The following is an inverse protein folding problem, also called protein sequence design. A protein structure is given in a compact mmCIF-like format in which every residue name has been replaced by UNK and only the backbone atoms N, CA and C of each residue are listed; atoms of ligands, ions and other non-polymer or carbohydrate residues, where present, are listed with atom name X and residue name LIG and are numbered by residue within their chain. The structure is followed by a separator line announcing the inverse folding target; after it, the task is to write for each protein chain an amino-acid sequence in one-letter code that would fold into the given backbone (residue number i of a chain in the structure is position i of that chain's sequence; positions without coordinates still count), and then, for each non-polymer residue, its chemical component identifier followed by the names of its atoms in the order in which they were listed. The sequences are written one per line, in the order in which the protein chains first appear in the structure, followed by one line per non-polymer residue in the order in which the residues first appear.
data_IF_218375945578
#
_entry.id   IF_218375945578
#
_cell.length_a   1.000
_cell.length_b   1.000
_cell.length_c   1.000
_cell.angle_alpha   90.00
_cell.angle_beta   90.00
_cell.angle_gamma   90.00
#
_symmetry.space_group_name_H-M   'P 1'
#
loop_
_entity.id
_entity.type
_entity.pdbx_description
1 polymer ?
#
# COMPACT_ATOMS: atom_id res chain seq x y z
N UNK A 1 -0.20 26.58 16.98
CA UNK A 1 -0.15 27.97 15.94
C UNK A 1 -1.56 27.56 14.63
N UNK A 2 -2.03 28.35 14.82
CA UNK A 2 -3.41 27.85 13.37
C UNK A 2 -2.85 28.78 12.01
N UNK A 3 -3.39 28.33 10.87
CA UNK A 3 -2.80 28.91 9.90
C UNK A 3 -4.37 28.90 8.48
N UNK A 4 -4.01 29.25 7.74
CA UNK A 4 -4.81 29.74 6.69
C UNK A 4 -4.44 28.39 5.57
N UNK A 5 -5.30 27.84 4.84
CA UNK A 5 -4.87 26.56 3.70
C UNK A 5 -4.50 28.07 2.67
N UNK A 6 -3.23 27.12 2.43
CA UNK A 6 -2.34 28.43 1.46
C UNK A 6 -3.16 27.64 0.25
N UNK A 7 -3.67 26.45 -0.67
CA UNK A 7 -4.78 26.39 -1.96
C UNK A 7 -6.38 26.30 -1.48
N UNK A 8 -6.85 26.64 -1.49
CA UNK A 8 -8.73 26.13 -0.92
C UNK A 8 -9.41 24.91 -2.17
N UNK A 9 -8.17 24.56 -2.71
CA UNK A 9 -9.11 23.76 -3.88
C UNK A 9 -9.93 22.54 -3.15
N UNK A 10 -9.38 22.54 -1.68
CA UNK A 10 -9.71 20.69 -1.26
C UNK A 10 -10.43 20.95 -0.30
N UNK A 11 -11.60 20.78 0.52
CA UNK A 11 -12.38 20.89 1.29
C UNK A 11 -11.92 19.52 2.12
N UNK A 12 -11.93 20.40 3.68
CA UNK A 12 -11.96 19.62 4.93
C UNK A 12 -13.02 18.81 5.32
N UNK A 13 -13.44 17.78 5.53
CA UNK A 13 -14.66 17.52 6.54
C UNK A 13 -14.68 18.08 7.41
N UNK A 14 -15.64 18.37 7.54
CA UNK A 14 -17.10 18.81 8.78
C UNK A 14 -16.38 18.32 10.20
N UNK A 15 -16.36 19.41 11.17
CA UNK A 15 -15.84 18.76 12.47
C UNK A 15 -14.29 18.61 12.76
N UNK A 16 -13.51 18.34 11.23
CA UNK A 16 -12.13 17.94 11.48
C UNK A 16 -11.29 19.23 11.54
N UNK A 17 -10.53 19.34 12.70
CA UNK A 17 -9.47 20.58 13.15
C UNK A 17 -8.44 20.46 11.97
N UNK A 18 -7.99 21.27 11.34
CA UNK A 18 -6.95 21.14 10.07
C UNK A 18 -6.19 22.29 10.11
N UNK A 19 -5.16 22.17 9.33
CA UNK A 19 -4.47 23.52 9.35
C UNK A 19 -3.38 24.67 10.64
N UNK A 20 -2.79 23.96 11.69
CA UNK A 20 -2.24 24.04 12.39
C UNK A 20 -0.62 23.30 12.67
N UNK A 21 -0.04 23.94 13.06
CA UNK A 21 1.32 23.45 13.39
C UNK A 21 1.35 22.04 14.22
N UNK A 22 1.80 20.93 13.61
CA UNK A 22 2.09 19.84 14.60
C UNK A 22 3.70 19.52 14.95
N UNK A 23 3.53 18.77 16.12
CA UNK A 23 5.15 18.93 16.04
C UNK A 23 5.68 16.97 15.76
N UNK A 24 7.17 17.03 15.54
CA UNK A 24 7.39 15.78 14.53
C UNK A 24 8.72 15.63 14.39
N UNK A 25 9.70 14.82 15.09
CA UNK A 25 10.81 14.22 15.45
C UNK A 25 11.39 14.40 13.97
N UNK A 26 11.20 13.60 13.17
CA UNK A 26 11.92 13.37 11.81
C UNK A 26 12.10 14.47 10.86
N UNK A 27 11.89 15.62 11.72
CA UNK A 27 12.20 17.00 11.22
C UNK A 27 13.65 17.42 10.97
N UNK A 28 14.47 17.87 10.06
CA UNK A 28 15.84 17.56 9.97
C UNK A 28 16.21 19.04 9.52
N UNK A 29 17.41 20.06 10.17
CA UNK A 29 17.93 21.18 10.28
C UNK A 29 18.76 21.30 8.94
N UNK A 30 19.41 20.16 8.20
CA UNK A 30 20.33 20.14 7.13
C UNK A 30 20.04 20.89 6.66
N UNK A 31 19.13 20.52 5.66
CA UNK A 31 18.10 20.47 4.42
C UNK A 31 16.71 21.14 4.20
N UNK A 32 16.12 22.31 3.68
CA UNK A 32 14.80 22.57 3.61
C UNK A 32 14.61 24.09 4.32
N UNK A 33 13.96 24.23 5.26
CA UNK A 33 13.34 25.36 6.01
C UNK A 33 13.00 25.21 7.90
N UNK A 34 13.20 23.86 8.11
CA UNK A 34 13.31 23.44 8.99
C UNK A 34 11.33 23.27 9.48
N UNK A 35 10.73 23.60 8.46
CA UNK A 35 9.18 23.48 8.70
C UNK A 35 8.62 22.69 7.22
N UNK A 36 7.95 21.38 7.77
CA UNK A 36 7.73 20.81 6.50
C UNK A 36 6.08 20.80 6.00
N UNK A 37 5.94 20.60 4.83
CA UNK A 37 4.93 20.33 4.15
C UNK A 37 4.25 18.65 4.98
N UNK A 38 2.71 18.94 5.36
CA UNK A 38 2.62 17.26 5.40
C UNK A 38 1.16 17.14 4.74
N UNK A 39 1.40 16.58 3.79
CA UNK A 39 -0.15 15.81 3.35
C UNK A 39 -0.07 14.47 3.45
N UNK A 40 -1.09 13.48 4.47
CA UNK A 40 -0.90 12.53 5.40
C UNK A 40 -1.47 11.43 3.82
N UNK A 41 -2.08 11.54 2.92
CA UNK A 41 -2.49 10.67 1.64
C UNK A 41 -0.57 10.44 0.84
N UNK A 42 -0.05 11.12 1.16
CA UNK A 42 0.86 10.73 -0.12
C UNK A 42 2.63 10.75 0.64
N UNK A 43 2.59 10.62 1.68
CA UNK A 43 4.00 10.63 2.88
C UNK A 43 3.49 9.60 3.91
N UNK A 44 4.34 8.37 4.45
CA UNK A 44 4.65 7.61 5.46
C UNK A 44 4.36 8.44 6.80
N UNK A 45 5.68 9.39 7.24
CA UNK A 45 5.69 9.75 8.06
C UNK A 45 4.50 11.21 8.30
N UNK A 46 4.09 11.34 7.07
CA UNK A 46 3.02 12.84 7.13
C UNK A 46 1.56 11.95 7.54
N UNK A 47 1.38 10.64 7.40
CA UNK A 47 0.38 9.83 7.45
C UNK A 47 1.22 9.54 9.47
N UNK A 48 1.92 9.23 9.69
CA UNK A 48 1.94 9.00 10.98
C UNK A 48 1.50 10.05 11.57
N UNK A 49 1.99 11.17 11.21
CA UNK A 49 1.71 12.43 12.02
C UNK A 49 0.43 12.76 12.26
N UNK A 50 -0.34 12.83 10.91
CA UNK A 50 -2.04 12.90 10.72
C UNK A 50 -2.56 11.52 11.63
N UNK A 51 -2.37 10.60 11.87
CA UNK A 51 -2.87 9.72 12.61
C UNK A 51 -2.65 10.44 14.46
N UNK A 52 -1.20 10.66 14.52
CA UNK A 52 -1.29 11.06 15.80
C UNK A 52 -2.24 12.55 16.36
N UNK A 53 -2.45 13.46 15.14
CA UNK A 53 -3.25 14.61 15.78
C UNK A 53 -4.05 14.73 15.20
N UNK A 54 -4.66 13.39 14.64
CA UNK A 54 -6.05 12.95 14.31
C UNK A 54 -6.39 14.09 12.59
N UNK A 55 -5.91 14.45 11.81
CA UNK A 55 -5.81 15.36 10.63
C UNK A 55 -6.73 14.37 9.66
N UNK A 56 -6.82 15.08 9.17
CA UNK A 56 -7.96 14.28 7.78
C UNK A 56 -7.01 14.11 6.56
N UNK A 57 -7.28 12.93 6.06
CA UNK A 57 -6.60 12.44 4.40
C UNK A 57 -6.97 13.20 3.67
N UNK A 58 -6.84 13.99 3.27
CA UNK A 58 -7.01 14.25 2.11
C UNK A 58 -6.47 14.11 0.64
N UNK A 59 -7.03 13.06 -0.25
CA UNK A 59 -6.72 12.62 -1.59
C UNK A 59 -7.07 13.43 -2.49
N UNK A 60 -6.55 14.35 -3.27
CA UNK A 60 -7.48 15.34 -4.60
C UNK A 60 -6.90 14.15 -5.34
N UNK A 61 -6.12 12.79 -5.47
CA UNK A 61 -5.68 12.20 -6.56
C UNK A 61 -6.10 11.01 -6.84
N UNK A 62 -6.48 10.62 -8.11
CA UNK A 62 -7.05 9.27 -8.14
C UNK A 62 -6.16 7.98 -8.53
N UNK A 63 -6.34 6.91 -8.66
CA UNK A 63 -5.95 5.93 -9.28
C UNK A 63 -5.08 5.51 -10.07
N UNK A 64 -5.08 6.59 -11.20
CA UNK A 64 -4.43 7.15 -12.74
C UNK A 64 -3.50 8.13 -11.98
N UNK A 65 -3.12 8.41 -10.92
CA UNK A 65 -2.56 9.28 -10.56
C UNK A 65 -2.98 10.81 -11.33
N UNK A 66 -3.92 11.13 -11.15
CA UNK A 66 -4.41 12.46 -11.67
C UNK A 66 -5.51 13.42 -11.05
N UNK A 67 -5.13 14.86 -10.89
CA UNK A 67 -6.15 15.16 -9.68
C UNK A 67 -7.68 15.60 -9.93
N UNK A 68 -8.19 15.56 -8.89
CA UNK A 68 -9.89 15.45 -9.19
C UNK A 68 -10.26 16.50 -7.72
N UNK A 69 -11.29 17.16 -8.77
CA UNK A 69 -11.90 18.58 -7.71
C UNK A 69 -11.11 19.57 -7.52
N UNK A 70 -9.80 19.77 -7.92
CA UNK A 70 -8.97 21.00 -8.05
C UNK A 70 -9.03 21.52 -9.54
N UNK A 71 -8.16 23.09 -9.75
CA UNK A 71 -8.48 23.46 -11.03
C UNK A 71 -7.56 23.07 -12.01
N UNK A 72 -6.78 21.87 -11.69
CA UNK A 72 -5.90 20.59 -12.21
C UNK A 72 -6.19 19.68 -12.60
N UNK A 73 -7.69 19.19 -12.49
CA UNK A 73 -8.37 18.14 -12.52
C UNK A 73 -8.14 17.40 -13.99
N UNK A 74 -7.99 16.26 -13.66
CA UNK A 74 -7.53 15.14 -14.83
C UNK A 74 -6.29 15.56 -15.83
N UNK A 75 -5.06 16.61 -15.01
CA UNK A 75 -3.77 16.94 -15.03
C UNK A 75 -2.86 15.52 -14.37
N UNK A 76 -1.87 14.85 -15.02
CA UNK A 76 -1.09 13.84 -14.53
C UNK A 76 0.17 14.77 -12.91
N UNK A 77 -0.06 14.05 -11.75
CA UNK A 77 0.71 14.98 -10.76
C UNK A 77 1.82 15.88 -11.18
N UNK A 78 2.51 15.00 -12.06
CA UNK A 78 3.99 15.76 -12.44
C UNK A 78 3.81 16.53 -13.86
N UNK A 79 2.78 16.46 -14.06
CA UNK A 79 2.67 17.17 -15.40
C UNK A 79 1.85 18.95 -14.76
N UNK A 80 1.78 18.46 -13.39
CA UNK A 80 0.68 19.63 -13.07
C UNK A 80 1.61 20.89 -12.24
N UNK A 81 3.01 20.72 -12.30
CA UNK A 81 4.01 21.14 -11.50
C UNK A 81 4.18 22.40 -12.03
N UNK A 82 4.07 22.77 -13.36
CA UNK A 82 4.40 23.98 -13.68
C UNK A 82 3.47 25.04 -13.62
N UNK A 83 1.99 23.98 -13.89
CA UNK A 83 1.12 24.98 -13.52
C UNK A 83 0.35 25.32 -12.44
N UNK A 84 0.71 24.59 -11.06
CA UNK A 84 1.30 25.02 -9.57
C UNK A 84 1.65 26.13 -9.78
N UNK A 85 2.98 25.92 -9.93
CA UNK A 85 4.12 27.27 -9.61
C UNK A 85 3.63 28.37 -9.74
N UNK A 86 2.62 28.77 -11.18
CA UNK A 86 2.26 29.57 -11.76
C UNK A 86 1.35 30.52 -11.11
N UNK A 87 0.54 29.08 -10.27
CA UNK A 87 -0.82 29.44 -9.33
C UNK A 87 -0.05 30.23 -8.43
N UNK A 88 0.95 29.33 -7.54
CA UNK A 88 1.38 30.15 -6.42
C UNK A 88 2.32 31.48 -6.58
N UNK A 89 2.98 31.60 -8.01
CA UNK A 89 3.82 33.11 -8.11
C UNK A 89 2.92 33.99 -8.08
N UNK A 90 1.75 33.80 -9.28
CA UNK A 90 0.68 34.83 -9.50
C UNK A 90 -0.22 34.94 -8.38
N UNK A 91 -0.11 34.56 -7.12
CA UNK A 91 -1.25 34.81 -5.71
C UNK A 91 -0.13 35.14 -4.88
N UNK A 92 1.55 35.63 -5.21
CA UNK A 92 2.54 36.12 -4.38
C UNK A 92 2.61 35.29 -3.28
N UNK A 93 2.60 33.61 -3.12
CA UNK A 93 2.78 32.92 -2.47
C UNK A 93 4.31 31.97 -2.57
N UNK A 94 4.81 32.16 -3.82
CA UNK A 94 6.04 32.10 -4.13
C UNK A 94 6.90 32.44 -3.22
N UNK A 95 7.68 31.97 -2.57
CA UNK A 95 9.35 32.79 -2.16
C UNK A 95 10.30 32.64 -2.91
N UNK A 96 10.90 31.23 -3.31
CA UNK A 96 11.79 30.74 -4.49
C UNK A 96 11.32 29.59 -4.93
N UNK A 97 12.23 29.30 -6.48
CA UNK A 97 11.97 28.22 -7.00
C UNK A 97 13.50 27.54 -7.13
N UNK A 98 13.59 26.26 -7.41
CA UNK A 98 15.10 26.25 -7.67
C UNK A 98 14.83 24.60 -8.16
N UNK A 99 15.81 24.23 -9.09
CA UNK A 99 15.80 22.88 -10.00
C UNK A 99 16.61 21.81 -8.90
N UNK A 100 16.06 20.96 -8.79
CA UNK A 100 16.79 19.85 -8.05
C UNK A 100 17.03 18.68 -8.66
N UNK A 101 18.32 17.91 -8.46
CA UNK A 101 18.50 16.77 -9.15
C UNK A 101 18.79 15.98 -8.01
N UNK A 102 18.01 14.69 -8.32
CA UNK A 102 18.05 13.85 -7.27
C UNK A 102 17.39 12.44 -7.77
N UNK A 103 18.15 11.80 -7.20
CA UNK A 103 17.50 9.90 -7.52
C UNK A 103 15.80 10.14 -6.78
N UNK A 104 15.26 9.67 -8.07
CA UNK A 104 13.59 9.43 -7.76
C UNK A 104 13.19 8.30 -7.79
N UNK A 105 12.33 7.33 -7.07
CA UNK A 105 11.77 5.86 -7.61
C UNK A 105 11.03 5.72 -8.81
N UNK A 106 11.15 4.90 -9.83
CA UNK A 106 10.32 4.96 -11.18
C UNK A 106 9.92 3.12 -10.93
N UNK A 107 8.55 3.13 -11.56
CA UNK A 107 8.15 1.57 -11.95
C UNK A 107 9.33 0.90 -12.53
N UNK A 108 9.88 -0.33 -12.10
CA UNK A 108 11.11 -1.44 -12.75
C UNK A 108 10.69 -1.71 -14.00
N UNK A 109 9.05 -1.66 -14.27
CA UNK A 109 8.67 -2.46 -15.58
C UNK A 109 8.28 -1.29 -16.50
N UNK A 110 7.70 -0.04 -16.38
CA UNK A 110 7.69 0.85 -17.53
C UNK A 110 8.35 2.14 -17.22
N UNK A 111 8.81 2.48 -16.51
CA UNK A 111 9.74 3.95 -16.31
C UNK A 111 9.00 4.71 -15.50
N UNK A 112 7.80 4.88 -15.35
CA UNK A 112 6.87 6.01 -14.75
C UNK A 112 7.35 6.18 -13.29
N UNK A 113 7.23 7.53 -13.24
CA UNK A 113 7.80 8.10 -11.85
C UNK A 113 6.66 7.44 -10.77
N UNK A 114 7.07 7.04 -9.79
CA UNK A 114 6.32 6.65 -8.68
C UNK A 114 5.68 7.11 -7.78
N UNK A 115 4.55 7.04 -6.98
CA UNK A 115 3.71 8.13 -6.25
C UNK A 115 3.92 7.29 -5.07
N UNK A 116 4.40 7.74 -3.78
CA UNK A 116 3.60 7.41 -2.28
C UNK A 116 2.34 7.58 -2.15
N UNK A 117 1.58 7.09 -1.80
CA UNK A 117 -0.33 7.00 -1.88
C UNK A 117 -1.01 6.44 -1.52
N UNK A 118 -1.33 6.33 -0.41
CA UNK A 118 -2.65 6.08 0.87
C UNK A 118 -3.62 4.84 0.36
N UNK A 119 -3.38 3.88 0.10
CA UNK A 119 -4.39 2.76 -0.14
C UNK A 119 -4.33 1.83 0.74
N UNK A 120 -5.34 1.16 0.83
CA UNK A 120 -6.25 0.12 1.43
C UNK A 120 -5.30 -0.92 0.50
N UNK A 121 -4.32 -2.29 1.57
CA UNK A 121 -3.64 -2.61 1.10
C UNK A 121 -3.59 -4.12 1.98
N UNK A 122 -3.17 -5.26 2.05
CA UNK A 122 -2.45 -6.31 2.91
C UNK A 122 -1.39 -6.36 2.84
N UNK A 123 -1.02 -7.19 4.01
CA UNK A 123 0.05 -6.63 4.20
C UNK A 123 0.77 -7.94 5.09
N UNK A 124 1.71 -8.62 5.17
CA UNK A 124 2.17 -9.78 5.89
C UNK A 124 3.01 -8.77 7.01
N UNK A 125 2.86 -9.12 8.51
CA UNK A 125 3.47 -8.29 9.52
C UNK A 125 5.11 -8.98 10.02
N UNK A 126 6.05 -8.85 8.67
CA UNK A 126 7.32 -9.27 8.81
C UNK A 126 8.16 -8.75 9.90
N UNK A 127 7.48 -7.10 10.42
CA UNK A 127 8.06 -6.74 11.35
C UNK A 127 8.57 -7.71 12.68
N UNK A 128 7.42 -8.69 12.81
CA UNK A 128 7.47 -9.50 14.53
C UNK A 128 8.45 -10.08 13.92
N UNK A 129 9.01 -10.99 12.93
CA UNK A 129 9.53 -12.35 12.61
C UNK A 129 11.43 -11.18 12.02
N UNK A 130 11.49 -10.00 12.19
CA UNK A 130 12.94 -9.86 11.97
C UNK A 130 13.77 -10.06 12.85
N UNK A 131 13.99 -10.20 14.25
CA UNK A 131 15.05 -11.17 14.71
C UNK A 131 15.72 -12.81 14.06
N UNK A 132 14.36 -13.64 13.74
CA UNK A 132 14.30 -14.80 13.20
C UNK A 132 14.86 -14.62 11.91
N UNK A 133 14.52 -13.78 11.04
CA UNK A 133 14.87 -13.87 9.79
C UNK A 133 16.75 -13.18 9.64
N UNK A 134 17.16 -12.09 10.64
CA UNK A 134 18.72 -11.95 10.96
C UNK A 134 18.93 -13.47 11.37
N UNK A 135 18.70 -14.12 12.24
CA UNK A 135 19.40 -15.42 13.17
C UNK A 135 19.37 -16.65 12.03
N UNK A 136 18.16 -16.98 11.35
CA UNK A 136 18.24 -17.52 10.20
C UNK A 136 19.01 -17.33 9.24
N UNK A 137 19.62 -15.95 8.25
CA UNK A 137 20.28 -15.19 7.50
C UNK A 137 21.93 -15.99 8.19
N UNK A 138 22.14 -15.62 9.35
CA UNK A 138 23.39 -16.05 9.67
C UNK A 138 23.65 -17.49 9.50
N UNK A 139 22.75 -18.22 9.64
CA UNK A 139 22.84 -19.52 9.20
C UNK A 139 23.43 -20.05 7.70
N UNK A 140 23.03 -19.16 6.99
CA UNK A 140 23.41 -19.33 5.16
C UNK A 140 24.86 -19.16 4.98
N UNK A 141 25.20 -19.67 4.27
CA UNK A 141 26.69 -19.89 3.73
C UNK A 141 26.25 -18.89 2.19
N UNK A 142 26.97 -17.63 2.50
CA UNK A 142 26.77 -16.87 1.39
C UNK A 142 27.94 -16.71 0.88
N UNK A 143 27.82 -17.16 -1.05
CA UNK A 143 29.12 -16.30 -1.35
C UNK A 143 28.94 -15.55 -2.32
N UNK A 144 29.60 -14.31 -2.36
CA UNK A 144 30.57 -13.99 -1.36
C UNK A 144 29.79 -13.42 0.30
N UNK A 145 30.54 -13.60 0.69
CA UNK A 145 29.94 -13.84 2.93
C UNK A 145 29.49 -12.02 2.64
N UNK A 146 30.24 -10.93 1.87
CA UNK A 146 29.44 -9.67 2.38
C UNK A 146 28.28 -9.27 1.64
N UNK A 147 27.76 -10.55 1.04
CA UNK A 147 26.29 -10.46 0.67
C UNK A 147 25.10 -10.49 1.87
N UNK A 148 25.63 -11.94 2.71
CA UNK A 148 24.82 -12.11 3.77
C UNK A 148 24.75 -11.57 4.38
N UNK A 149 26.34 -11.09 5.10
CA UNK A 149 26.41 -9.89 6.41
C UNK A 149 25.87 -8.52 6.53
N UNK A 150 26.01 -7.42 4.73
CA UNK A 150 26.28 -6.39 4.83
C UNK A 150 24.96 -6.35 3.59
N UNK A 151 24.30 -6.53 2.32
CA UNK A 151 23.72 -6.26 1.50
C UNK A 151 22.42 -6.98 1.95
N UNK A 152 21.95 -7.84 2.44
CA UNK A 152 21.04 -8.74 2.69
C UNK A 152 20.40 -8.44 3.94
N UNK A 153 21.88 -8.66 5.00
CA UNK A 153 21.50 -8.37 6.31
C UNK A 153 21.09 -7.07 6.68
N UNK A 154 21.56 -5.99 6.29
CA UNK A 154 21.28 -4.54 6.83
C UNK A 154 19.69 -4.54 6.03
N UNK A 155 19.42 -4.99 5.24
CA UNK A 155 18.11 -5.11 4.48
C UNK A 155 17.14 -5.74 5.83
N UNK A 156 17.45 -6.74 6.34
CA UNK A 156 16.71 -7.54 6.86
C UNK A 156 16.54 -6.64 8.42
N UNK A 157 17.44 -6.06 8.87
CA UNK A 157 17.80 -5.27 10.11
C UNK A 157 16.70 -4.37 10.01
N UNK A 158 16.16 -3.93 8.88
CA UNK A 158 15.33 -2.89 8.74
C UNK A 158 14.40 -3.33 7.86
N UNK A 159 13.73 -4.69 7.75
CA UNK A 159 12.75 -4.98 7.21
C UNK A 159 11.33 -4.61 7.92
N UNK A 160 10.41 -3.86 6.51
CA UNK A 160 9.43 -3.58 6.87
C UNK A 160 8.05 -4.40 6.71
N UNK A 161 6.93 -4.23 7.23
CA UNK A 161 5.88 -5.24 6.65
C UNK A 161 5.60 -5.01 5.17
N UNK A 162 5.69 -6.33 4.72
CA UNK A 162 5.33 -6.90 3.11
C UNK A 162 3.86 -6.60 2.46
N UNK A 163 4.14 -5.21 1.76
CA UNK A 163 2.45 -5.47 1.24
C UNK A 163 2.20 -6.25 0.43
N UNK A 164 1.38 -7.39 0.41
CA UNK A 164 1.40 -8.72 -0.59
C UNK A 164 0.38 -8.63 -1.29
N UNK A 165 -0.59 -7.35 -1.08
CA UNK A 165 -1.75 -7.13 -1.98
C UNK A 165 -1.33 -6.90 -3.36
N UNK A 166 -1.95 -6.96 -4.42
CA UNK A 166 -2.18 -6.47 -5.98
C UNK A 166 -3.31 -6.14 -6.43
N UNK A 167 -3.38 -4.78 -7.04
CA UNK A 167 -5.00 -4.84 -7.37
C UNK A 167 -4.34 -5.15 -8.99
N UNK A 168 -4.82 -6.55 -9.41
CA UNK A 168 -4.22 -7.05 -10.69
C UNK A 168 -5.15 -8.06 -10.85
N UNK A 169 -5.48 -8.32 -12.43
CA UNK A 169 -6.22 -9.06 -13.04
C UNK A 169 -5.73 -11.00 -13.02
N UNK A 170 -4.51 -11.10 -13.49
CA UNK A 170 -3.71 -12.09 -13.60
C UNK A 170 -2.24 -12.47 -12.27
N UNK A 171 -2.62 -13.19 -11.51
CA UNK A 171 -1.85 -13.86 -10.44
C UNK A 171 -2.82 -14.62 -9.27
N UNK A 172 -2.30 -15.19 -8.11
CA UNK A 172 -2.83 -15.74 -7.29
C UNK A 172 -3.89 -15.06 -6.71
N UNK A 173 -5.22 -15.29 -7.00
CA UNK A 173 -6.47 -14.60 -5.85
C UNK A 173 -6.10 -14.92 -4.07
N UNK A 174 -6.07 -13.56 -3.58
CA UNK A 174 -5.67 -13.77 -1.93
C UNK A 174 -7.16 -13.96 -1.60
N UNK A 175 -7.20 -15.21 -0.89
CA UNK A 175 -7.96 -16.18 -0.63
C UNK A 175 -9.31 -15.75 0.61
N UNK A 176 -9.50 -14.66 0.96
CA UNK A 176 -9.87 -13.84 1.83
C UNK A 176 -11.44 -13.14 1.25
N UNK A 177 -12.65 -13.78 2.11
CA UNK A 177 -13.97 -13.42 1.91
C UNK A 177 -14.49 -12.40 2.96
N UNK A 178 -14.56 -11.36 2.59
CA UNK A 178 -15.02 -9.82 3.15
C UNK A 178 -16.82 -9.83 3.30
N UNK A 179 -17.26 -9.56 4.46
CA UNK A 179 -18.77 -9.11 5.11
C UNK A 179 -18.98 -7.74 5.52
N UNK A 180 -20.34 -7.26 4.71
CA UNK A 180 -20.47 -6.43 5.15
C UNK A 180 -20.85 -5.73 6.42
N UNK A 181 -21.07 -6.47 7.63
CA UNK A 181 -20.88 -6.80 8.88
C UNK A 181 -19.69 -6.62 9.30
N UNK A 182 -18.84 -6.94 8.55
CA UNK A 182 -16.90 -6.64 8.98
C UNK A 182 -16.08 -7.65 9.36
N UNK A 183 -16.86 -8.74 9.52
CA UNK A 183 -16.65 -10.26 9.25
C UNK A 183 -15.62 -10.68 8.15
N UNK A 184 -14.11 -11.10 8.51
CA UNK A 184 -13.38 -11.78 7.32
C UNK A 184 -12.71 -13.37 7.57
N UNK A 185 -13.01 -13.52 7.11
CA UNK A 185 -11.99 -15.42 6.24
C UNK A 185 -11.44 -15.92 5.66
N UNK A 186 -10.52 -16.60 6.11
CA UNK A 186 -9.59 -16.97 4.95
C UNK A 186 -10.11 -18.82 4.34
N UNK A 187 -9.65 -18.86 3.23
CA UNK A 187 -10.01 -19.85 2.86
C UNK A 187 -8.50 -20.41 2.11
N UNK A 188 -8.50 -21.99 3.42
CA UNK A 188 -6.97 -22.76 3.42
C UNK A 188 -7.08 -23.75 2.06
N UNK A 189 -8.38 -24.44 1.40
CA UNK A 189 -8.49 -25.56 0.75
C UNK A 189 -9.56 -25.37 -0.42
N UNK A 190 -9.58 -25.97 -1.74
CA UNK A 190 -10.83 -26.21 -2.62
C UNK A 190 -11.99 -27.05 -1.96
N UNK A 191 -11.68 -28.21 -1.27
CA UNK A 191 -12.55 -28.38 -0.34
C UNK A 191 -13.19 -27.41 0.25
N UNK A 192 -12.54 -26.79 1.37
CA UNK A 192 -13.24 -26.02 2.54
C UNK A 192 -13.58 -24.93 1.52
N UNK A 193 -12.97 -24.32 0.67
CA UNK A 193 -14.32 -23.50 -0.28
C UNK A 193 -15.64 -24.27 -0.71
N UNK A 194 -15.40 -25.14 -1.12
CA UNK A 194 -16.83 -26.42 -1.98
C UNK A 194 -17.81 -26.51 -0.45
N UNK A 195 -17.22 -26.93 0.75
CA UNK A 195 -18.24 -27.04 1.74
C UNK A 195 -18.52 -25.62 2.19
N UNK A 196 -18.10 -24.29 2.22
CA UNK A 196 -18.67 -23.28 2.55
C UNK A 196 -19.21 -22.45 1.38
N UNK A 197 -19.34 -22.64 -0.08
CA UNK A 197 -19.48 -21.60 -0.76
C UNK A 197 -21.07 -22.05 -1.16
N UNK A 198 -22.37 -20.74 -0.99
CA UNK A 198 -23.31 -20.88 -1.77
C UNK A 198 -24.18 -21.53 -2.88
N UNK A 199 -22.89 -21.21 -4.33
CA UNK A 199 -22.70 -21.81 -5.56
C UNK A 199 -22.63 -23.49 -5.27
N UNK A 200 -23.10 -24.38 -6.13
CA UNK A 200 -22.66 -25.74 -6.03
C UNK A 200 -21.19 -25.75 -6.83
N UNK A 201 -19.94 -26.11 -5.97
CA UNK A 201 -18.74 -26.32 -6.44
C UNK A 201 -18.74 -27.88 -6.49
N UNK A 202 -17.82 -28.48 -7.94
CA UNK A 202 -16.73 -29.47 -7.43
C UNK A 202 -15.50 -29.23 -7.46
N UNK A 203 -14.82 -29.25 -6.25
CA UNK A 203 -13.47 -29.49 -5.60
C UNK A 203 -12.50 -29.93 -6.72
N UNK A 204 -13.10 -30.41 -7.29
CA UNK A 204 -11.98 -30.68 -8.02
C UNK A 204 -11.72 -30.22 -9.60
N UNK A 205 -12.65 -29.53 -9.57
CA UNK A 205 -13.14 -29.11 -11.15
C UNK A 205 -13.17 -27.30 -11.40
N UNK A 206 -13.11 -26.41 -10.01
CA UNK A 206 -13.08 -25.56 -9.71
C UNK A 206 -11.80 -24.60 -10.11
N UNK A 207 -12.36 -23.53 -10.94
CA UNK A 207 -10.77 -22.71 -11.35
C UNK A 207 -11.12 -21.55 -10.34
N UNK A 208 -9.65 -21.91 -9.88
CA UNK A 208 -9.89 -20.52 -8.73
C UNK A 208 -8.98 -19.06 -9.22
N UNK A 209 -8.50 -18.77 -10.52
CA UNK A 209 -8.41 -17.66 -11.36
C UNK A 209 -9.61 -16.69 -10.94
N UNK A 210 -8.99 -15.66 -11.31
CA UNK A 210 -10.09 -14.47 -11.68
C UNK A 210 -10.21 -14.89 -13.43
N UNK A 211 -11.63 -14.16 -13.84
CA UNK A 211 -12.56 -13.60 -12.64
C UNK A 211 -13.48 -15.09 -12.11
N UNK A 212 -13.24 -16.52 -12.44
CA UNK A 212 -13.99 -17.13 -12.00
C UNK A 212 -14.32 -17.48 -10.09
N UNK A 213 -13.17 -17.06 -9.82
CA UNK A 213 -13.11 -17.27 -7.98
C UNK A 213 -13.80 -16.06 -7.62
N UNK A 214 -13.91 -15.03 -8.20
CA UNK A 214 -14.36 -14.00 -8.04
C UNK A 214 -15.81 -13.75 -7.83
N UNK A 215 -16.90 -15.23 -8.38
CA UNK A 215 -17.86 -15.25 -8.09
C UNK A 215 -18.35 -16.32 -6.90
N UNK A 216 -17.88 -16.67 -6.79
CA UNK A 216 -18.04 -17.39 -5.74
C UNK A 216 -18.44 -16.75 -4.15
N UNK A 217 -19.27 -16.98 -3.74
CA UNK A 217 -19.84 -16.52 -2.32
C UNK A 217 -19.44 -17.53 -1.18
N UNK A 218 -19.78 -17.19 0.11
CA UNK A 218 -19.41 -18.39 1.15
C UNK A 218 -20.59 -17.41 1.90
N UNK A 219 -21.22 -18.44 3.04
CA UNK A 219 -22.07 -17.54 4.33
C UNK A 219 -21.36 -17.17 5.36
N UNK A 220 -21.98 -15.87 5.73
CA UNK A 220 -21.01 -15.47 7.19
C UNK A 220 -21.34 -15.93 8.28
N UNK A 221 -20.20 -16.68 9.11
CA UNK A 221 -20.95 -17.54 10.28
C UNK A 221 -21.41 -16.71 11.41
N UNK A 222 -21.13 -15.54 11.16
CA UNK A 222 -21.58 -14.07 12.29
C UNK A 222 -23.46 -13.90 11.77
N UNK A 223 -23.48 -13.75 10.79
CA UNK A 223 -24.67 -12.87 10.61
C UNK A 223 -25.41 -13.66 9.70
N UNK A 224 -24.63 -14.69 8.95
CA UNK A 224 -25.73 -15.67 7.93
C UNK A 224 -25.79 -14.85 6.13
N UNK A 225 -25.28 -13.44 6.53
CA UNK A 225 -25.36 -13.26 4.77
C UNK A 225 -23.86 -13.59 3.81
N UNK A 226 -24.16 -12.89 2.79
CA UNK A 226 -23.14 -13.34 1.45
C UNK A 226 -21.96 -12.79 1.58
N UNK A 227 -20.83 -13.56 1.89
CA UNK A 227 -19.48 -12.74 1.81
C UNK A 227 -18.94 -12.55 0.53
N UNK A 228 -18.14 -11.82 0.10
CA UNK A 228 -17.52 -11.86 -0.88
C UNK A 228 -15.67 -11.73 -1.01
N UNK A 229 -15.13 -12.56 -1.98
CA UNK A 229 -13.38 -12.45 -1.81
C UNK A 229 -13.48 -10.89 -2.40
N UNK A 230 -12.28 -10.70 -1.61
CA UNK A 230 -11.61 -9.12 -2.04
C UNK A 230 -10.78 -9.39 -2.98
N UNK A 231 -10.78 -7.99 -4.30
CA UNK A 231 -10.74 -8.49 -5.11
C UNK A 231 -9.14 -8.80 -5.59
N UNK A 232 -8.01 -7.88 -4.87
CA UNK A 232 -6.62 -8.39 -5.06
C UNK A 232 -6.05 -9.91 -5.28
N UNK A 233 -4.80 -9.89 -5.98
CA UNK A 233 -4.13 -11.19 -6.17
C UNK A 233 -2.84 -10.86 -5.10
N UNK A 234 -1.98 -11.80 -5.45
CA UNK A 234 -0.97 -11.83 -4.44
C UNK A 234 0.21 -11.32 -5.38
N UNK A 235 1.58 -10.68 -4.53
CA UNK A 235 2.53 -10.52 -5.16
C UNK A 235 3.11 -11.35 -5.96
N UNK A 236 3.83 -11.79 -6.97
CA UNK A 236 4.37 -12.88 -7.59
C UNK A 236 5.83 -13.33 -6.72
N UNK A 237 6.19 -12.58 -5.84
CA UNK A 237 7.37 -12.60 -5.12
C UNK A 237 6.79 -14.07 -4.10
N UNK A 238 5.71 -13.84 -3.79
CA UNK A 238 5.18 -14.40 -2.79
C UNK A 238 4.70 -16.13 -3.58
N UNK A 239 4.41 -16.40 -4.81
CA UNK A 239 4.24 -16.98 -5.15
C UNK A 239 5.83 -18.20 -5.68
N UNK A 240 6.52 -17.23 -5.94
CA UNK A 240 7.88 -17.83 -6.14
C UNK A 240 8.69 -18.69 -4.53
N UNK A 241 8.52 -17.59 -3.98
CA UNK A 241 8.92 -18.19 -2.23
C UNK A 241 8.40 -18.95 -1.81
N UNK A 242 6.98 -19.21 -2.01
CA UNK A 242 6.40 -20.54 -1.87
C UNK A 242 6.64 -21.73 -2.79
N UNK A 243 7.42 -22.44 -3.61
CA UNK A 243 8.15 -22.79 -4.36
C UNK A 243 8.50 -24.22 -3.54
N UNK A 244 8.99 -23.81 -2.47
CA UNK A 244 9.92 -24.98 -1.91
C UNK A 244 8.77 -26.12 -0.98
N UNK A 245 7.28 -25.45 -0.86
CA UNK A 245 6.88 -26.55 -0.58
C UNK A 245 5.66 -26.87 -2.15
N UNK A 246 4.86 -25.86 -2.55
CA UNK A 246 3.90 -25.26 -3.15
C UNK A 246 3.77 -26.60 -4.22
N UNK A 247 5.44 -26.69 -5.07
CA UNK A 247 5.45 -27.63 -5.93
C UNK A 247 4.92 -28.99 -5.84
N UNK A 248 5.03 -29.30 -4.61
CA UNK A 248 4.28 -30.69 -3.87
C UNK A 248 3.56 -31.25 -3.67
N UNK A 249 2.56 -30.11 -3.27
CA UNK A 249 0.83 -30.03 -3.09
C UNK A 249 0.99 -29.73 -1.57
N UNK A 250 2.14 -29.30 -0.64
CA UNK A 250 1.97 -29.28 0.45
C UNK A 250 1.03 -28.20 1.07
N UNK A 251 0.30 -28.53 1.87
CA UNK A 251 0.05 -29.74 2.77
C UNK A 251 -0.82 -30.87 2.47
N UNK A 252 -1.40 -31.14 1.59
CA UNK A 252 -2.33 -32.28 1.31
C UNK A 252 -1.50 -33.43 0.75
N UNK A 253 -0.36 -33.19 0.04
CA UNK A 253 0.45 -34.34 -0.18
C UNK A 253 1.52 -34.63 0.36
N UNK A 254 2.35 -35.57 0.51
CA UNK A 254 3.69 -35.81 0.77
C UNK A 254 4.17 -37.21 1.50
#
# INVERSE_FOLDING_TARGET
MEYEQLMPFVEVPQGKKSFFVTLADYVTIEDGTGIVHTAPAFGEDDYNTGMQYGLPVLNPVDDSGRFRGTPWSDMFVIDADQPILKWLHENGVLYKKEIFAHNYPHCWRCHTPLLYYARPSWYIQMTKLKDLLVSNNNTVSWYPDYVGEKRFGNWLENVNDWAISRSRYWGTPLPIWKCECGHQESIGSRKELAEKAVEKIDENKIELHRPFVDEVHIVCPECGQHMTRVKDVIDCWFDSGSMPFAQWHYPFEN
#
